data_IF_182010893480
#
_entry.id   IF_182010893480
#
_cell.length_a   1.000
_cell.length_b   1.000
_cell.length_c   1.000
_cell.angle_alpha   90.00
_cell.angle_beta   90.00
_cell.angle_gamma   90.00
#
_symmetry.space_group_name_H-M   'P 1'
#
loop_
_entity.id
_entity.type
_entity.pdbx_description
1 polymer ?
#
# COMPACT_ATOMS: atom_id res chain seq x y z
N UNK A 1 12.56 4.40 4.86
CA UNK A 1 11.59 4.92 4.26
C UNK A 1 10.59 5.84 4.60
N UNK A 2 9.81 5.56 5.85
CA UNK A 2 9.41 6.79 6.38
C UNK A 2 8.16 7.32 6.04
N UNK A 3 7.75 6.58 4.34
CA UNK A 3 6.44 6.81 3.69
C UNK A 3 5.02 7.27 4.73
N UNK A 4 4.36 7.70 4.22
CA UNK A 4 3.03 7.60 4.47
C UNK A 4 2.21 6.55 3.82
N UNK A 5 1.54 5.31 4.32
CA UNK A 5 0.91 4.36 3.96
C UNK A 5 -0.31 5.21 4.56
N UNK A 6 -1.56 5.28 3.57
CA UNK A 6 -3.05 5.53 3.75
C UNK A 6 -4.12 4.48 2.67
N UNK A 7 -5.22 5.18 3.57
CA UNK A 7 -6.29 4.71 2.40
C UNK A 7 -7.41 5.80 2.24
N UNK A 8 -8.33 5.73 1.33
CA UNK A 8 -9.34 6.74 1.10
C UNK A 8 -10.51 5.93 -0.16
N UNK A 9 -11.80 6.32 -0.19
CA UNK A 9 -12.42 6.27 -0.99
C UNK A 9 -12.25 6.72 -2.58
N UNK A 10 -12.58 5.43 -3.59
CA UNK A 10 -12.08 6.31 -5.05
C UNK A 10 -12.90 7.60 -5.40
N UNK A 11 -14.01 7.95 -4.84
CA UNK A 11 -14.51 9.45 -5.26
C UNK A 11 -13.07 10.46 -4.91
N UNK A 12 -12.64 10.15 -3.87
CA UNK A 12 -11.55 11.14 -3.16
C UNK A 12 -9.97 11.58 -4.40
N UNK A 13 -10.05 10.42 -5.06
CA UNK A 13 -8.72 10.44 -6.04
C UNK A 13 -8.02 11.34 -6.65
N UNK A 14 -8.86 12.57 -7.29
CA UNK A 14 -8.57 13.88 -7.68
C UNK A 14 -8.37 14.71 -7.06
N UNK A 15 -8.69 14.75 -5.34
CA UNK A 15 -8.55 15.39 -4.30
C UNK A 15 -7.06 15.12 -3.89
N UNK A 16 -7.05 13.65 -3.69
CA UNK A 16 -5.26 13.44 -2.90
C UNK A 16 -4.65 13.41 -4.24
N UNK A 17 -5.03 13.23 -5.44
CA UNK A 17 -3.80 14.11 -6.24
C UNK A 17 -3.40 15.31 -6.17
N UNK A 18 -4.37 16.38 -6.06
CA UNK A 18 -4.43 17.95 -6.17
C UNK A 18 -3.24 17.42 -5.04
N UNK A 19 -3.79 17.43 -3.84
CA UNK A 19 -3.33 17.69 -2.62
C UNK A 19 -1.55 17.07 -2.52
N UNK A 20 -1.36 15.98 -3.29
CA UNK A 20 0.10 15.53 -3.78
C UNK A 20 0.86 16.75 -4.42
N UNK A 21 0.40 17.04 -5.11
CA UNK A 21 1.26 17.94 -6.03
C UNK A 21 1.11 19.52 -5.38
N UNK A 22 0.44 19.97 -4.53
CA UNK A 22 0.43 21.06 -3.89
C UNK A 22 1.53 20.51 -2.43
N UNK A 23 1.40 19.77 -1.81
CA UNK A 23 2.49 18.99 -0.96
C UNK A 23 4.06 18.85 -1.60
N UNK A 24 3.84 18.80 -2.84
CA UNK A 24 4.89 18.18 -3.41
C UNK A 24 5.56 16.76 -3.52
N UNK A 25 4.72 15.73 -2.57
CA UNK A 25 4.88 14.81 -2.36
C UNK A 25 3.86 13.71 -3.18
N UNK A 26 4.69 12.96 -3.81
CA UNK A 26 4.30 12.01 -4.62
C UNK A 26 3.20 10.96 -4.54
N UNK A 27 2.01 10.25 -4.81
CA UNK A 27 1.36 9.57 -4.06
C UNK A 27 0.96 8.46 -5.15
N UNK A 28 0.90 7.07 -5.18
CA UNK A 28 1.42 6.00 -5.61
C UNK A 28 0.09 5.02 -5.14
N UNK A 29 -0.92 4.73 -5.92
CA UNK A 29 -2.14 4.10 -5.90
C UNK A 29 -1.62 2.66 -6.17
N UNK A 30 -1.25 1.75 -4.77
CA UNK A 30 -0.70 0.57 -5.09
C UNK A 30 -1.63 -0.76 -5.27
N UNK A 31 -3.19 -0.55 -4.18
CA UNK A 31 -3.66 -1.63 -3.41
C UNK A 31 -5.20 -1.11 -4.04
N UNK A 32 -6.29 -1.80 -3.29
CA UNK A 32 -7.63 -1.49 -2.78
C UNK A 32 -7.89 -2.36 -1.30
N UNK A 33 -8.14 -1.55 -0.66
CA UNK A 33 -9.08 -2.43 0.50
C UNK A 33 -10.43 -3.18 0.15
N UNK A 34 -10.78 -4.60 0.63
CA UNK A 34 -11.77 -5.33 0.37
C UNK A 34 -12.12 -5.98 1.24
N UNK A 35 -13.18 -6.94 1.64
CA UNK A 35 -13.84 -7.35 3.05
C UNK A 35 -13.03 -8.80 2.89
N UNK A 36 -11.87 -9.43 2.53
CA UNK A 36 -11.59 -10.43 2.82
C UNK A 36 -10.52 -10.76 3.47
N UNK A 37 -10.46 -9.79 5.09
CA UNK A 37 -9.73 -10.03 6.04
C UNK A 37 -8.38 -10.20 5.95
N UNK A 38 -7.90 -10.57 4.71
CA UNK A 38 -6.44 -11.26 4.16
C UNK A 38 -6.19 -10.16 3.02
N UNK A 39 -4.26 -10.08 3.30
CA UNK A 39 -3.81 -9.32 2.49
C UNK A 39 -3.54 -10.27 1.19
N UNK A 40 -3.56 -9.74 0.08
CA UNK A 40 -3.32 -10.77 -1.25
C UNK A 40 -2.08 -9.18 -1.97
N UNK A 41 -0.86 -10.22 -2.82
CA UNK A 41 -0.10 -9.51 -3.34
C UNK A 41 -0.22 -9.94 -5.14
N UNK A 42 -0.09 -9.02 -5.82
CA UNK A 42 -0.08 -9.40 -6.84
C UNK A 42 0.86 -9.29 -7.66
N UNK A 43 1.97 -10.13 -8.69
CA UNK A 43 2.64 -9.85 -9.52
C UNK A 43 1.89 -8.75 -10.74
N UNK A 44 3.00 -8.51 -11.65
CA UNK A 44 2.59 -7.45 -13.13
C UNK A 44 1.95 -8.73 -13.85
N UNK A 45 2.24 -10.36 -13.76
CA UNK A 45 1.33 -10.48 -14.40
C UNK A 45 -0.34 -11.09 -13.82
N UNK A 46 -0.21 -10.77 -12.33
CA UNK A 46 -1.65 -11.08 -11.74
C UNK A 46 -1.49 -12.07 -11.07
N UNK A 47 -0.53 -12.75 -10.75
CA UNK A 47 -0.76 -13.89 -10.05
C UNK A 47 0.12 -14.07 -8.49
N UNK A 48 -0.72 -14.43 -7.87
CA UNK A 48 -0.34 -14.20 -6.48
C UNK A 48 0.97 -14.60 -5.81
N UNK A 49 1.80 -13.56 -4.86
CA UNK A 49 2.93 -13.63 -4.47
C UNK A 49 2.30 -13.87 -2.82
N UNK A 50 3.60 -14.93 -2.55
CA UNK A 50 3.23 -15.47 -1.02
C UNK A 50 4.77 -14.78 -0.82
N UNK A 51 4.73 -13.85 0.59
CA UNK A 51 5.99 -13.24 1.26
C UNK A 51 6.64 -14.05 2.25
N UNK A 52 7.62 -14.97 1.52
CA UNK A 52 8.38 -16.02 2.54
C UNK A 52 8.93 -15.49 3.83
N UNK A 53 9.04 -14.64 4.32
CA UNK A 53 9.26 -13.65 5.33
C UNK A 53 8.59 -12.40 5.96
N UNK A 54 8.45 -12.47 7.56
CA UNK A 54 7.21 -12.02 7.91
C UNK A 54 8.37 -10.16 7.99
N UNK A 55 7.36 -9.19 8.22
CA UNK A 55 8.01 -7.87 8.78
C UNK A 55 9.08 -8.06 9.65
N UNK A 56 9.76 -6.40 10.04
CA UNK A 56 10.68 -6.48 11.27
C UNK A 56 10.03 -6.95 12.22
N UNK A 57 10.91 -7.67 13.07
CA UNK A 57 10.66 -7.88 14.54
C UNK A 57 11.61 -7.60 15.46
N UNK A 58 11.62 -6.59 16.12
CA UNK A 58 12.72 -6.07 17.55
C UNK A 58 12.95 -7.63 17.84
N UNK A 59 12.20 -8.73 18.37
CA UNK A 59 13.08 -9.90 19.20
C UNK A 59 13.03 -11.04 18.34
N UNK A 60 13.15 -11.11 16.86
CA UNK A 60 13.18 -12.33 16.12
C UNK A 60 14.29 -12.84 16.43
N UNK A 61 14.70 -13.88 17.42
CA UNK A 61 15.74 -14.81 17.30
C UNK A 61 15.80 -15.24 15.91
N UNK A 62 17.30 -15.40 15.99
CA UNK A 62 18.47 -14.95 14.65
C UNK A 62 18.95 -16.69 14.63
#
# INVERSE_FOLDING_TARGET
DYELLFTAPPENRRQIQAAAQTAQTPVHRIGKINHSGSLKILNAQGNEIHLPRAGFDHFAQS
#
